data_IF_637097441830
#
_entry.id   IF_637097441830
#
_cell.length_a   1.000
_cell.length_b   1.000
_cell.length_c   1.000
_cell.angle_alpha   90.00
_cell.angle_beta   90.00
_cell.angle_gamma   90.00
#
_symmetry.space_group_name_H-M   'P 1'
#
loop_
_entity.id
_entity.type
_entity.pdbx_description
1 polymer ?
#
# COMPACT_ATOMS: atom_id res chain seq x y z
N UNK A 1 -16.16 4.01 11.20
CA UNK A 1 -15.13 3.79 9.90
C UNK A 1 -13.81 3.15 11.36
N UNK A 2 -12.68 2.23 11.01
CA UNK A 2 -11.26 2.12 11.85
C UNK A 2 -10.75 3.42 11.58
N UNK A 3 -10.04 4.03 12.84
CA UNK A 3 -9.10 4.77 11.96
C UNK A 3 -7.80 4.23 10.88
N UNK A 4 -7.46 4.53 10.07
CA UNK A 4 -6.20 4.44 9.35
C UNK A 4 -4.72 5.09 9.96
N UNK A 5 -3.86 4.44 11.01
CA UNK A 5 -2.89 5.01 11.39
C UNK A 5 -2.19 5.55 10.38
N UNK A 6 -1.82 6.92 11.15
CA UNK A 6 -0.63 8.13 10.27
C UNK A 6 0.39 7.56 10.20
N UNK A 7 1.30 8.18 9.11
CA UNK A 7 2.67 8.07 8.88
C UNK A 7 3.53 8.28 9.98
N UNK A 8 4.44 7.43 10.46
CA UNK A 8 5.33 7.55 11.55
C UNK A 8 5.71 6.82 12.72
N UNK A 9 3.86 6.31 12.39
CA UNK A 9 3.09 5.77 13.77
C UNK A 9 3.64 4.29 13.72
N UNK A 10 3.98 3.78 15.04
CA UNK A 10 4.82 2.45 15.37
C UNK A 10 4.64 1.68 16.39
N UNK A 11 4.20 0.32 15.66
CA UNK A 11 3.91 -0.84 16.26
C UNK A 11 5.05 -2.10 16.43
N UNK A 12 5.05 -2.85 17.71
CA UNK A 12 5.96 -4.03 18.11
C UNK A 12 6.06 -5.25 17.07
N UNK A 13 4.53 -5.26 16.79
CA UNK A 13 4.30 -6.84 15.93
C UNK A 13 3.04 -6.39 14.71
N UNK A 14 3.54 -6.86 13.40
CA UNK A 14 2.81 -6.73 13.18
C UNK A 14 1.76 -7.26 13.08
N UNK A 15 0.30 -6.88 12.10
CA UNK A 15 -1.05 -7.58 12.01
C UNK A 15 -0.72 -8.83 11.53
N UNK A 16 -1.31 -9.59 12.06
CA UNK A 16 -1.91 -11.54 11.32
C UNK A 16 -2.24 -11.12 10.12
N UNK A 17 -1.14 -11.57 9.30
CA UNK A 17 -1.92 -11.65 7.64
C UNK A 17 -0.96 -10.86 6.85
N UNK A 18 -0.16 -9.96 7.32
CA UNK A 18 0.51 -9.36 6.34
C UNK A 18 1.37 -9.70 5.72
N UNK A 19 1.69 -9.00 4.29
CA UNK A 19 2.63 -9.61 3.34
C UNK A 19 3.82 -8.80 3.03
N UNK A 20 4.72 -9.57 2.86
CA UNK A 20 5.87 -8.93 2.82
C UNK A 20 6.24 -8.60 0.82
N UNK A 21 6.78 -7.10 0.80
CA UNK A 21 6.46 -6.64 -0.54
C UNK A 21 7.87 -6.25 -0.38
N UNK A 22 8.47 -6.70 -1.95
CA UNK A 22 9.96 -6.29 -1.91
C UNK A 22 10.06 -5.29 -3.30
N UNK A 23 10.40 -4.17 -3.04
CA UNK A 23 10.64 -2.89 -4.02
C UNK A 23 12.26 -2.41 -3.80
N UNK A 24 12.93 -2.54 -5.11
CA UNK A 24 13.98 -1.91 -5.01
C UNK A 24 14.99 -2.63 -3.74
N UNK A 25 15.79 -2.17 -3.04
CA UNK A 25 16.82 -2.54 -2.39
C UNK A 25 16.20 -2.69 -0.41
N UNK A 26 14.60 -2.62 -0.50
CA UNK A 26 13.80 -2.31 0.90
C UNK A 26 12.80 -3.34 0.70
N UNK A 27 12.61 -3.80 1.95
CA UNK A 27 11.39 -4.42 2.45
C UNK A 27 10.68 -3.77 2.71
N UNK A 28 9.04 -3.94 2.30
CA UNK A 28 7.67 -3.36 3.37
C UNK A 28 7.38 -4.76 3.52
N UNK A 29 6.44 -4.42 4.14
CA UNK A 29 5.18 -5.16 4.93
C UNK A 29 3.78 -4.19 4.91
N UNK A 30 3.20 -4.99 3.95
CA UNK A 30 1.54 -4.56 3.66
C UNK A 30 0.39 -5.32 4.24
N UNK A 31 -0.27 -4.53 5.40
CA UNK A 31 -1.85 -4.84 5.14
C UNK A 31 -2.58 -4.18 5.61
N UNK A 32 -4.18 -4.82 5.09
CA UNK A 32 -4.98 -3.58 4.50
C UNK A 32 -4.98 -2.44 4.02
N UNK A 33 -4.01 -2.35 3.07
CA UNK A 33 -3.64 -0.75 2.17
C UNK A 33 -2.54 -0.11 3.38
N UNK A 34 -2.27 -0.70 4.50
CA UNK A 34 -1.19 -0.06 5.54
C UNK A 34 0.19 -0.53 5.13
N UNK A 35 1.30 0.28 5.14
CA UNK A 35 2.55 0.30 4.66
C UNK A 35 3.57 -0.21 5.91
N UNK A 36 4.53 -0.75 6.25
CA UNK A 36 5.02 -0.72 7.12
C UNK A 36 6.88 -0.76 7.00
N UNK A 37 7.68 -0.43 7.61
CA UNK A 37 8.93 -0.40 7.44
C UNK A 37 9.88 -1.00 8.69
N UNK A 38 10.70 -2.02 9.15
CA UNK A 38 11.11 -2.38 9.75
C UNK A 38 12.35 -1.67 10.82
N UNK A 39 11.51 -0.77 12.23
CA UNK A 39 12.92 0.00 12.07
C UNK A 39 13.37 -0.35 13.79
N UNK A 40 14.69 -0.65 14.00
CA UNK A 40 14.92 -1.32 15.00
C UNK A 40 14.48 -2.53 15.66
N UNK A 41 13.66 -2.69 16.63
CA UNK A 41 12.70 -3.26 17.55
C UNK A 41 11.08 -3.03 17.09
N UNK A 42 11.28 -2.08 15.91
CA UNK A 42 8.94 -1.35 15.86
C UNK A 42 9.05 -1.58 14.35
N UNK A 43 8.13 -1.42 13.78
CA UNK A 43 7.65 -1.52 12.57
C UNK A 43 6.96 0.02 12.48
N UNK A 44 7.14 0.64 11.55
CA UNK A 44 6.34 2.14 11.55
C UNK A 44 5.74 2.27 10.54
N UNK A 45 4.70 2.77 10.18
CA UNK A 45 3.86 3.34 8.91
C UNK A 45 3.97 3.99 7.91
N UNK A 46 4.56 3.73 7.01
CA UNK A 46 5.23 4.65 5.63
C UNK A 46 4.25 4.80 4.52
N UNK A 47 4.65 5.76 3.85
CA UNK A 47 3.82 5.86 2.33
C UNK A 47 5.02 5.05 2.02
N UNK A 48 4.17 3.81 0.98
CA UNK A 48 4.76 3.55 -0.40
C UNK A 48 5.39 4.37 -1.23
N UNK A 49 6.60 3.48 -1.58
CA UNK A 49 7.30 3.93 -2.91
C UNK A 49 6.59 3.81 -4.27
N UNK A 50 6.57 5.06 -5.31
CA UNK A 50 6.01 4.84 -6.69
C UNK A 50 6.53 3.24 -7.18
N UNK A 51 5.93 2.29 -8.12
CA UNK A 51 6.09 1.38 -8.45
C UNK A 51 6.21 0.15 -7.58
N UNK A 52 5.63 0.31 -6.43
CA UNK A 52 5.39 -0.65 -5.60
C UNK A 52 4.45 -1.30 -5.86
N UNK A 53 4.22 -2.78 -6.35
CA UNK A 53 3.72 -3.68 -6.30
C UNK A 53 3.37 -4.76 -5.52
N UNK A 54 1.42 -4.93 -4.94
CA UNK A 54 0.99 -5.32 -3.50
C UNK A 54 -0.16 -6.56 -4.81
N UNK A 55 -0.38 -7.54 -4.43
CA UNK A 55 -1.33 -8.11 -5.15
C UNK A 55 -2.80 -8.37 -4.40
N UNK A 56 -2.93 -7.60 -3.32
CA UNK A 56 -4.09 -7.52 -2.61
C UNK A 56 -4.24 -5.77 -2.67
N UNK A 57 -5.74 -5.53 -2.40
CA UNK A 57 -5.85 -3.96 -2.22
C UNK A 57 -6.84 -4.04 -0.60
N UNK A 58 -7.05 -3.53 -0.38
CA UNK A 58 -8.32 -3.58 1.22
C UNK A 58 -9.88 -4.03 0.10
N UNK A 59 -11.14 -3.97 1.25
CA UNK A 59 -12.29 -4.21 0.89
C UNK A 59 -12.45 -3.04 0.66
N UNK A 60 -12.20 -1.67 0.74
CA UNK A 60 -12.91 -0.60 1.14
C UNK A 60 -12.31 0.48 -0.22
N UNK A 61 -11.39 -0.01 -1.12
CA UNK A 61 -10.91 0.53 -1.86
C UNK A 61 -11.35 1.34 -2.76
N UNK A 62 -11.48 2.64 -3.21
CA UNK A 62 -12.46 3.19 -3.83
C UNK A 62 -11.93 2.85 -5.41
N UNK A 63 -12.41 3.16 -6.40
CA UNK A 63 -12.38 3.28 -7.50
C UNK A 63 -12.28 4.80 -8.60
N UNK A 64 -11.63 5.67 -8.51
CA UNK A 64 -11.53 7.13 -9.08
C UNK A 64 -11.19 6.98 -10.70
N UNK A 65 -11.39 7.70 -11.39
CA UNK A 65 -11.60 8.33 -12.71
C UNK A 65 -10.46 9.36 -13.28
N UNK A 66 -9.69 9.74 -13.35
CA UNK A 66 -8.63 10.59 -13.98
C UNK A 66 -8.69 10.26 -15.08
N UNK A 67 -8.99 11.54 -15.75
CA UNK A 67 -8.60 11.83 -17.19
C UNK A 67 -9.39 10.62 -18.01
N UNK A 68 -10.33 10.28 -17.44
CA UNK A 68 -11.10 8.93 -18.27
C UNK A 68 -10.72 7.44 -18.21
N UNK A 69 -9.31 7.49 -17.56
CA UNK A 69 -8.87 5.83 -17.14
C UNK A 69 -9.25 6.00 -15.44
N UNK A 70 -9.46 4.45 -15.34
CA UNK A 70 -9.80 4.15 -14.05
C UNK A 70 -8.50 3.12 -13.04
N UNK A 71 -8.59 3.97 -11.65
CA UNK A 71 -7.26 3.70 -11.07
C UNK A 71 -8.15 3.78 -9.46
N UNK A 72 -7.19 2.80 -8.80
CA UNK A 72 -7.71 2.54 -6.95
C UNK A 72 -7.22 3.47 -6.51
N UNK A 73 -8.18 4.07 -5.73
CA UNK A 73 -7.63 4.84 -4.69
C UNK A 73 -7.51 4.17 -2.71
N UNK A 74 -6.76 4.29 -2.18
CA UNK A 74 -7.40 3.89 -0.77
C UNK A 74 -6.03 4.99 0.15
N UNK A 75 -6.64 5.72 1.47
CA UNK A 75 -5.73 6.57 2.23
C UNK A 75 -4.27 7.47 1.53
N UNK A 76 -4.85 8.14 0.14
CA UNK A 76 -4.23 8.93 -0.49
C UNK A 76 -3.59 8.42 -1.27
N UNK A 77 -3.27 6.67 -1.79
CA UNK A 77 -2.25 6.32 -2.38
C UNK A 77 -3.25 5.93 -2.94
N UNK A 78 -2.54 6.05 -5.04
CA UNK A 78 -3.34 5.66 -6.30
C UNK A 78 -2.44 4.48 -6.73
N UNK A 79 -3.35 3.47 -7.24
CA UNK A 79 -3.38 2.65 -7.62
C UNK A 79 -3.38 2.13 -9.19
N UNK A 80 -2.67 1.81 -10.32
CA UNK A 80 -3.46 0.77 -11.39
C UNK A 80 -3.07 -0.40 -11.49
N UNK A 81 -4.27 -0.63 -11.46
CA UNK A 81 -4.30 -2.51 -11.77
C UNK A 81 -3.49 -2.91 -13.24
N UNK A 82 -2.52 -4.04 -12.48
CA UNK A 82 -1.29 -4.41 -13.71
C UNK A 82 -1.71 -6.04 -13.61
N UNK A 83 -0.70 -6.65 -14.79
CA UNK A 83 -0.43 -7.85 -14.47
C UNK A 83 1.29 -8.54 -14.26
N UNK A 84 1.11 -9.22 -13.42
CA UNK A 84 2.59 -9.93 -13.25
C UNK A 84 2.41 -11.15 -12.84
N UNK A 85 3.55 -11.48 -13.91
CA UNK A 85 3.46 -13.14 -14.74
C UNK A 85 2.28 -13.78 -14.80
N UNK A 86 0.93 -13.24 -15.19
CA UNK A 86 -0.27 -13.35 -14.99
C UNK A 86 -1.11 -13.33 -14.28
N UNK A 87 -0.31 -13.25 -12.76
CA UNK A 87 -1.57 -12.58 -11.95
C UNK A 87 -1.75 -11.46 -12.01
N UNK A 88 -3.12 -10.95 -11.54
CA UNK A 88 -3.25 -9.39 -11.21
C UNK A 88 -2.58 -9.30 -9.66
N UNK A 89 -1.99 -7.69 -9.70
CA UNK A 89 -1.34 -7.05 -8.96
C UNK A 89 -1.91 -5.49 -9.22
N UNK A 90 -1.15 -4.60 -8.51
CA UNK A 90 -1.94 -3.18 -8.31
C UNK A 90 -0.37 -2.31 -7.93
N UNK A 91 -0.04 -1.25 -8.76
CA UNK A 91 0.77 -0.69 -8.84
C UNK A 91 0.81 0.58 -8.40
N UNK A 92 1.69 1.28 -6.58
CA UNK A 92 1.57 2.44 -6.74
C UNK A 92 2.08 3.25 -7.95
N UNK A 93 0.56 4.33 -8.25
CA UNK A 93 1.50 5.54 -9.17
C UNK A 93 1.60 6.25 -8.74
N UNK A 94 1.09 6.71 -7.74
CA UNK A 94 1.28 8.50 -7.57
C UNK A 94 0.28 8.52 -5.51
N UNK A 95 0.20 9.84 -5.57
CA UNK A 95 -0.71 10.22 -4.06
C UNK A 95 -1.67 11.01 -4.74
N UNK A 96 -2.84 11.20 -3.97
CA UNK A 96 -4.07 12.33 -3.89
C UNK A 96 -3.00 13.16 -3.00
N UNK A 97 -3.05 14.39 -3.01
CA UNK A 97 -3.06 15.39 -2.17
C UNK A 97 -4.51 16.18 -1.90
N UNK A 98 -4.61 16.14 -0.51
CA UNK A 98 -5.56 16.26 -0.05
C UNK A 98 -5.33 18.36 0.32
#
# INVERSE_FOLDING_TARGET
MPVVPSVGFQIRTLPVGYKRVNFNNRSYYAHNGIYFVKVNNYYEVITPEIGTVVYELPEDVEKVTIDGARYYEFNNVLYEKIQVDGTRAYEVIGFVEN
#
